data_IF_147620651280
#
_entry.id   IF_147620651280
#
_cell.length_a   1.000
_cell.length_b   1.000
_cell.length_c   1.000
_cell.angle_alpha   90.00
_cell.angle_beta   90.00
_cell.angle_gamma   90.00
#
_symmetry.space_group_name_H-M   'P 1'
#
loop_
_entity.id
_entity.type
_entity.pdbx_description
1 polymer ?
#
# COMPACT_ATOMS: atom_id res chain seq x y z
N UNK A 1 15.58 -1.90 -6.69
CA UNK A 1 15.96 -2.21 -8.24
C UNK A 1 14.87 -3.67 -8.72
N UNK A 2 15.11 -4.29 -8.05
CA UNK A 2 14.98 -6.07 -8.90
C UNK A 2 13.24 -5.84 -8.71
N UNK A 3 12.73 -5.79 -7.34
CA UNK A 3 10.87 -5.73 -7.36
C UNK A 3 10.58 -4.98 -8.39
N UNK A 4 11.10 -4.10 -8.95
CA UNK A 4 10.45 -2.62 -9.76
C UNK A 4 10.03 -3.31 -11.18
N UNK A 5 10.98 -3.87 -11.21
CA UNK A 5 11.39 -5.46 -12.69
C UNK A 5 10.38 -6.35 -12.90
N UNK A 6 10.62 -6.87 -11.54
CA UNK A 6 9.27 -7.80 -11.02
C UNK A 6 7.55 -7.63 -11.36
N UNK A 7 7.41 -6.58 -10.90
CA UNK A 7 6.14 -5.90 -10.90
C UNK A 7 5.97 -5.69 -12.31
N UNK A 8 6.56 -4.82 -13.36
CA UNK A 8 6.80 -4.15 -14.94
C UNK A 8 6.53 -5.91 -15.29
N UNK A 9 7.30 -6.75 -15.35
CA UNK A 9 6.74 -7.98 -15.73
C UNK A 9 5.89 -8.97 -15.60
N UNK A 10 5.22 -8.43 -14.88
CA UNK A 10 3.70 -9.25 -14.36
C UNK A 10 2.86 -8.66 -14.85
N UNK A 11 3.02 -7.75 -15.11
CA UNK A 11 1.76 -6.62 -15.90
C UNK A 11 1.99 -6.88 -17.66
N UNK A 12 2.91 -7.64 -18.17
CA UNK A 12 3.41 -7.92 -19.37
C UNK A 12 2.59 -9.11 -19.73
N UNK A 13 3.14 -10.07 -18.59
CA UNK A 13 2.74 -11.33 -18.36
C UNK A 13 1.13 -11.52 -18.67
N UNK A 14 0.23 -10.70 -17.84
CA UNK A 14 -1.35 -10.58 -17.64
C UNK A 14 -1.46 -10.48 -19.17
N UNK A 15 -1.08 -8.93 -20.06
CA UNK A 15 -2.04 -8.20 -20.94
C UNK A 15 -1.02 -9.28 -21.70
N UNK A 16 -0.10 -10.20 -21.72
CA UNK A 16 0.13 -11.20 -23.24
C UNK A 16 -1.17 -12.60 -23.11
N UNK A 17 -1.52 -13.05 -21.43
CA UNK A 17 -2.47 -13.66 -21.16
C UNK A 17 -3.56 -13.14 -21.46
N UNK A 18 -4.72 -12.01 -21.16
CA UNK A 18 -5.88 -11.50 -21.70
C UNK A 18 -5.84 -11.41 -23.18
N UNK A 19 -4.62 -11.23 -24.19
CA UNK A 19 -4.92 -11.26 -25.42
C UNK A 19 -5.04 -12.84 -25.93
N UNK A 20 -4.06 -13.07 -25.67
CA UNK A 20 -4.25 -14.33 -26.28
C UNK A 20 -5.18 -15.72 -26.05
N UNK A 21 -5.54 -15.55 -24.18
CA UNK A 21 -6.74 -16.68 -23.92
C UNK A 21 -8.08 -15.68 -23.74
N UNK A 22 -7.94 -14.90 -23.56
CA UNK A 22 -9.31 -13.93 -23.27
C UNK A 22 -9.92 -13.43 -24.23
N UNK A 23 -9.17 -13.24 -24.86
CA UNK A 23 -9.66 -12.09 -25.96
C UNK A 23 -9.63 -10.72 -25.94
N UNK A 24 -9.14 -10.38 -24.95
CA UNK A 24 -8.72 -9.26 -24.68
C UNK A 24 -8.93 -7.63 -26.04
N UNK A 25 -8.16 -7.96 -27.35
CA UNK A 25 -7.94 -7.19 -28.32
C UNK A 25 -9.51 -7.77 -29.27
N UNK A 26 -9.79 -8.59 -29.01
CA UNK A 26 -11.04 -8.96 -29.66
C UNK A 26 -12.37 -8.89 -29.71
N UNK A 27 -12.29 -7.37 -28.94
CA UNK A 27 -13.87 -7.73 -29.16
C UNK A 27 -14.40 -6.68 -30.42
N UNK A 28 -15.98 -6.56 -30.83
CA UNK A 28 -17.00 -6.36 -31.60
C UNK A 28 -17.55 -5.31 -31.09
N UNK A 29 -17.59 -5.40 -29.36
CA UNK A 29 -18.35 -3.91 -29.48
C UNK A 29 -17.75 -2.18 -29.30
N UNK A 30 -18.57 -1.79 -29.95
CA UNK A 30 -18.44 -0.49 -29.96
C UNK A 30 -19.18 0.83 -29.11
N UNK A 31 -19.84 0.34 -28.09
CA UNK A 31 -19.89 0.79 -27.11
C UNK A 31 -19.14 1.12 -25.73
N UNK A 32 -18.89 2.44 -25.58
CA UNK A 32 -17.92 2.43 -24.28
C UNK A 32 -18.22 1.62 -23.26
N UNK A 33 -19.39 1.97 -22.94
CA UNK A 33 -19.80 0.71 -21.49
C UNK A 33 -19.64 0.25 -21.48
N UNK A 34 -19.58 -0.50 -23.26
CA UNK A 34 -19.81 -2.24 -23.42
C UNK A 34 -18.04 -2.33 -23.37
N UNK A 35 -17.29 -1.54 -23.52
CA UNK A 35 -16.04 -1.98 -23.55
C UNK A 35 -15.19 -1.88 -22.16
N UNK A 36 -15.85 -1.22 -21.38
CA UNK A 36 -15.65 -1.04 -19.77
C UNK A 36 -15.76 -2.57 -19.34
N UNK A 37 -17.20 -2.91 -19.48
CA UNK A 37 -17.79 -4.02 -19.17
C UNK A 37 -17.16 -5.11 -19.64
N UNK A 38 -16.49 -5.35 -21.08
CA UNK A 38 -15.45 -6.58 -21.08
C UNK A 38 -14.16 -6.37 -20.62
N UNK A 39 -13.54 -5.22 -20.69
CA UNK A 39 -12.40 -4.60 -19.84
C UNK A 39 -12.47 -5.80 -18.50
N UNK A 40 -13.82 -5.32 -17.88
CA UNK A 40 -14.05 -5.82 -16.37
C UNK A 40 -14.27 -7.54 -16.06
N UNK A 41 -14.65 -7.58 -17.26
CA UNK A 41 -14.86 -9.55 -17.53
C UNK A 41 -13.48 -10.13 -17.82
N UNK A 42 -12.56 -9.50 -18.59
CA UNK A 42 -11.45 -10.48 -18.94
C UNK A 42 -10.63 -10.12 -17.46
N UNK A 43 -10.95 -8.58 -16.91
CA UNK A 43 -9.83 -8.83 -15.47
C UNK A 43 -10.19 -10.00 -14.73
N UNK A 44 -11.66 -10.02 -14.61
CA UNK A 44 -12.54 -10.68 -13.37
C UNK A 44 -11.68 -12.27 -13.48
N UNK A 45 -11.95 -12.74 -14.96
CA UNK A 45 -11.52 -14.15 -15.48
C UNK A 45 -10.00 -14.61 -15.13
N UNK A 46 -9.36 -13.55 -15.56
CA UNK A 46 -7.96 -13.94 -15.38
C UNK A 46 -7.54 -13.42 -13.99
N UNK A 47 -8.07 -13.14 -12.86
CA UNK A 47 -8.03 -12.81 -11.57
C UNK A 47 -8.53 -14.44 -11.02
N UNK A 48 -9.57 -15.02 -11.28
CA UNK A 48 -10.00 -16.16 -11.02
C UNK A 48 -9.09 -17.42 -11.65
N UNK A 49 -8.18 -17.40 -13.01
CA UNK A 49 -8.12 -18.05 -13.36
C UNK A 49 -6.50 -18.51 -12.55
N UNK A 50 -5.89 -17.18 -12.17
CA UNK A 50 -4.75 -16.67 -11.63
C UNK A 50 -4.91 -17.33 -10.14
N UNK A 51 -5.85 -17.09 -8.98
CA UNK A 51 -6.73 -18.01 -8.23
C UNK A 51 -6.71 -19.22 -8.14
N UNK A 52 -6.70 -19.63 -9.13
CA UNK A 52 -7.10 -20.98 -9.43
C UNK A 52 -5.77 -21.99 -9.42
N UNK A 53 -5.33 -21.39 -10.45
CA UNK A 53 -3.95 -21.58 -10.71
C UNK A 53 -2.54 -21.72 -9.08
N UNK A 54 -3.00 -20.66 -8.24
CA UNK A 54 -2.50 -20.85 -7.20
C UNK A 54 -2.60 -21.61 -6.26
N UNK A 55 -4.71 -22.11 -5.81
CA UNK A 55 -4.65 -23.31 -5.15
C UNK A 55 -4.09 -24.71 -5.93
N UNK A 56 -3.49 -24.45 -6.96
CA UNK A 56 -3.12 -25.83 -7.63
C UNK A 56 -1.29 -25.57 -7.21
N UNK A 57 -0.71 -24.79 -7.11
CA UNK A 57 0.96 -24.63 -6.91
C UNK A 57 1.91 -23.90 -5.49
N UNK A 58 0.43 -23.31 -5.06
CA UNK A 58 0.83 -22.82 -3.54
C UNK A 58 0.16 -23.56 -2.49
N UNK A 59 0.81 -24.03 -1.49
CA UNK A 59 -0.19 -24.45 -0.07
C UNK A 59 -0.46 -23.79 0.97
N UNK A 60 -0.39 -22.47 0.76
CA UNK A 60 -0.13 -21.09 1.64
C UNK A 60 -1.92 -20.81 1.31
N UNK A 61 -2.65 -20.55 2.32
CA UNK A 61 -3.93 -20.18 2.17
C UNK A 61 -4.01 -18.35 1.76
N UNK A 62 -5.14 -18.23 1.86
CA UNK A 62 -5.28 -16.32 1.36
C UNK A 62 -5.48 -15.86 2.76
N UNK A 63 -5.91 -16.85 3.63
CA UNK A 63 -5.50 -15.93 5.03
C UNK A 63 -3.91 -16.12 5.51
N UNK A 64 -3.13 -16.82 5.04
CA UNK A 64 -1.61 -16.91 5.57
C UNK A 64 -0.93 -15.79 4.37
N UNK A 65 -1.49 -15.61 2.95
CA UNK A 65 -1.07 -14.39 2.49
C UNK A 65 -1.39 -12.57 2.90
N UNK A 66 -2.52 -12.94 3.54
CA UNK A 66 -2.97 -11.66 4.56
C UNK A 66 -1.90 -11.55 5.48
N UNK A 67 -2.29 -12.20 6.01
CA UNK A 67 -1.12 -12.06 7.16
C UNK A 67 0.29 -11.83 6.43
N UNK A 68 1.18 -12.22 5.84
CA UNK A 68 2.73 -12.02 5.15
C UNK A 68 2.39 -10.82 4.61
N UNK A 69 1.25 -10.31 3.81
CA UNK A 69 1.24 -8.95 3.36
C UNK A 69 1.06 -7.67 4.46
N UNK A 70 0.31 -8.46 5.65
CA UNK A 70 -0.11 -7.56 6.81
C UNK A 70 1.43 -6.97 7.64
N UNK A 71 2.39 -8.10 7.98
CA UNK A 71 3.46 -7.37 8.16
C UNK A 71 4.55 -6.81 7.30
N UNK A 72 3.94 -7.04 6.14
CA UNK A 72 4.66 -6.42 4.72
C UNK A 72 4.43 -5.09 5.44
N UNK A 73 3.07 -4.24 5.96
CA UNK A 73 2.99 -3.08 6.38
C UNK A 73 3.57 -2.75 7.57
N UNK A 74 4.73 -2.04 7.83
CA UNK A 74 5.24 -1.82 9.10
C UNK A 74 4.05 -1.42 9.81
N UNK A 75 3.73 -1.96 10.70
CA UNK A 75 3.65 -1.26 12.09
C UNK A 75 4.32 -0.27 12.29
N UNK A 76 4.17 1.05 12.25
CA UNK A 76 5.13 1.70 12.98
C UNK A 76 5.41 1.57 14.37
N UNK A 77 6.66 1.06 14.48
CA UNK A 77 7.08 0.73 15.84
C UNK A 77 6.98 1.61 16.63
N UNK A 78 6.69 1.57 18.17
CA UNK A 78 6.15 2.62 19.21
C UNK A 78 8.04 3.49 19.48
N UNK A 79 9.03 2.51 19.06
CA UNK A 79 10.52 2.58 19.34
C UNK A 79 10.91 3.69 18.12
N UNK A 80 10.41 3.55 16.64
CA UNK A 80 10.57 4.53 15.63
C UNK A 80 9.74 6.04 15.60
N UNK A 81 8.14 5.64 16.10
CA UNK A 81 7.79 6.78 16.60
C UNK A 81 8.53 7.89 17.39
N UNK A 82 8.75 7.10 18.84
CA UNK A 82 9.62 7.55 19.65
C UNK A 82 11.11 8.39 19.32
N UNK A 83 12.09 7.50 18.40
CA UNK A 83 13.17 8.14 17.94
C UNK A 83 13.10 9.43 17.23
N UNK A 84 11.71 9.15 16.22
CA UNK A 84 11.12 10.54 15.63
C UNK A 84 10.78 11.62 16.43
N UNK A 85 10.05 11.56 17.42
CA UNK A 85 10.07 13.04 18.42
C UNK A 85 11.27 12.95 19.07
N UNK A 86 11.80 12.34 19.16
CA UNK A 86 13.33 12.68 20.17
C UNK A 86 14.34 13.53 18.67
N UNK A 87 14.13 13.25 17.63
CA UNK A 87 14.86 13.71 16.96
C UNK A 87 13.94 15.47 16.73
N UNK A 88 12.74 15.46 16.70
CA UNK A 88 12.10 16.96 16.45
C UNK A 88 12.14 17.52 18.00
N UNK A 89 12.40 16.86 18.77
CA UNK A 89 12.90 17.69 20.02
C UNK A 89 14.52 18.41 20.02
N UNK A 90 15.25 17.71 19.46
CA UNK A 90 16.54 17.91 19.54
C UNK A 90 16.85 18.88 18.51
N UNK A 91 15.84 19.06 17.30
CA UNK A 91 15.88 19.74 16.05
C UNK A 91 15.46 21.62 16.59
N UNK A 92 14.49 21.23 17.71
CA UNK A 92 13.84 22.30 18.72
C UNK A 92 15.31 22.93 19.43
N UNK A 93 15.85 22.01 20.25
CA UNK A 93 17.31 22.45 21.09
C UNK A 93 18.04 23.47 20.51
N UNK A 94 18.24 22.93 19.09
CA UNK A 94 19.36 23.11 18.50
C UNK A 94 18.92 24.93 17.71
N UNK A 95 17.31 25.02 17.33
CA UNK A 95 17.28 26.20 17.30
C UNK A 95 16.73 27.32 17.90
N UNK A 96 16.91 26.97 19.16
CA UNK A 96 16.70 27.58 20.58
C UNK A 96 17.02 27.36 21.85
N UNK A 97 18.26 28.03 22.27
CA UNK A 97 18.77 27.57 23.32
C UNK A 97 17.81 27.75 24.43
N UNK A 98 16.58 28.31 24.24
CA UNK A 98 15.81 28.24 25.70
C UNK A 98 14.12 28.58 25.01
N UNK A 99 13.24 27.11 24.76
CA UNK A 99 12.18 27.26 24.11
C UNK A 99 11.51 27.78 25.16
N UNK A 100 10.58 28.69 24.65
CA UNK A 100 9.78 28.72 25.43
C UNK A 100 8.73 27.48 24.98
N UNK A 101 7.14 27.11 25.91
CA UNK A 101 6.06 26.50 26.24
C UNK A 101 4.99 26.04 24.79
N UNK A 102 5.55 27.46 24.30
CA UNK A 102 4.40 27.40 22.75
C UNK A 102 5.27 26.67 21.94
N UNK A 103 6.46 26.69 21.36
CA UNK A 103 6.97 26.27 20.81
C UNK A 103 6.73 24.69 20.75
N UNK A 104 7.17 23.72 22.12
CA UNK A 104 7.17 23.18 22.35
C UNK A 104 5.70 22.12 21.53
N UNK A 105 4.74 22.95 22.11
CA UNK A 105 3.35 22.78 21.77
C UNK A 105 2.98 22.66 20.17
N UNK A 106 3.84 23.75 19.73
CA UNK A 106 3.71 23.67 18.05
C UNK A 106 4.14 22.19 17.58
N UNK A 107 5.50 21.93 18.27
CA UNK A 107 6.42 20.49 17.40
C UNK A 107 5.67 19.93 18.07
N UNK A 108 4.48 19.15 19.26
CA UNK A 108 4.21 17.99 19.40
C UNK A 108 2.79 18.50 18.51
N UNK A 109 2.30 19.52 18.46
CA UNK A 109 1.24 19.36 16.96
C UNK A 109 1.28 18.89 15.54
N UNK A 110 2.60 19.20 15.36
CA UNK A 110 3.80 19.08 14.13
C UNK A 110 4.20 17.10 14.12
N UNK A 111 4.19 17.20 15.32
CA UNK A 111 4.12 15.79 15.39
C UNK A 111 3.20 14.56 14.93
N UNK A 112 2.08 15.38 15.88
CA UNK A 112 0.77 14.19 15.71
C UNK A 112 0.50 14.55 14.45
N UNK A 113 0.11 15.62 13.37
CA UNK A 113 -0.15 15.50 12.22
C UNK A 113 0.63 15.02 11.16
N UNK A 114 1.81 14.76 11.89
CA UNK A 114 2.69 13.71 10.75
C UNK A 114 2.66 12.44 10.87
N UNK A 115 2.19 11.56 11.86
CA UNK A 115 1.94 10.16 11.87
C UNK A 115 0.43 9.86 11.56
N UNK A 116 0.51 8.60 10.99
CA UNK A 116 -0.54 7.84 10.28
C UNK A 116 -2.40 8.14 11.42
N UNK A 117 -3.19 7.94 10.90
CA UNK A 117 -4.26 8.55 11.32
C UNK A 117 -4.67 7.52 12.45
N UNK A 118 -4.70 6.12 12.26
CA UNK A 118 -4.70 5.23 12.96
C UNK A 118 -3.97 5.36 14.38
N UNK A 119 -3.25 6.17 14.72
CA UNK A 119 -1.82 6.07 15.65
C UNK A 119 -2.67 7.51 16.38
N UNK A 120 -2.47 8.52 15.35
CA UNK A 120 -2.97 9.80 15.91
C UNK A 120 -4.55 10.00 16.65
N UNK A 121 -5.52 9.13 16.66
CA UNK A 121 -6.51 9.57 16.76
C UNK A 121 -6.40 8.79 18.51
N UNK A 122 -5.20 7.58 18.69
CA UNK A 122 -5.32 6.78 19.62
C UNK A 122 -4.94 7.91 21.05
N UNK A 123 -3.65 8.98 20.70
CA UNK A 123 -2.92 9.99 21.00
C UNK A 123 -3.92 11.04 21.66
N UNK A 124 -4.99 11.41 20.63
CA UNK A 124 -5.81 12.62 20.95
C UNK A 124 -7.07 11.87 22.10
N UNK A 125 -7.18 10.67 22.02
CA UNK A 125 -7.86 10.09 23.32
C UNK A 125 -7.20 9.91 25.00
N UNK A 126 -6.10 10.09 25.06
CA UNK A 126 -5.40 9.95 25.90
C UNK A 126 -4.99 11.13 26.58
#
# INVERSE_FOLDING_TARGET
>A
MIQLYGRRWQIETYFKAAKQYLRFDKTQVQNYDGLCGHLAIVMMTYDLLAWQERQEKDERTIGDLFYIMGEAMPDLSLTDVLVWFIKLLNQLVESEPVAPIKQLNETVAKFISSLPQSIASQLQKA
#
